data_IF_900566882086
#
_entry.id   IF_900566882086
#
_cell.length_a   1.000
_cell.length_b   1.000
_cell.length_c   1.000
_cell.angle_alpha   90.00
_cell.angle_beta   90.00
_cell.angle_gamma   90.00
#
_symmetry.space_group_name_H-M   'P 1'
#
loop_
_entity.id
_entity.type
_entity.pdbx_description
1 polymer ?
#
# COMPACT_ATOMS: atom_id res chain seq x y z
N UNK A 1 -38.44 75.30 24.73
CA UNK A 1 -39.57 74.17 24.79
C UNK A 1 -39.49 73.44 23.28
N UNK A 2 -40.85 73.47 22.96
CA UNK A 2 -41.03 72.69 21.41
C UNK A 2 -40.12 72.96 20.32
N UNK A 3 -39.31 73.92 20.09
CA UNK A 3 -38.28 74.12 18.92
C UNK A 3 -37.25 73.46 19.64
N UNK A 4 -36.66 73.48 20.70
CA UNK A 4 -35.30 72.62 21.38
C UNK A 4 -35.56 71.10 21.36
N UNK A 5 -36.78 70.72 21.67
CA UNK A 5 -37.39 69.36 21.59
C UNK A 5 -36.79 68.45 20.04
N UNK A 6 -37.69 69.76 19.10
CA UNK A 6 -37.78 68.89 17.65
C UNK A 6 -36.24 68.83 17.10
N UNK A 7 -35.23 69.90 17.57
CA UNK A 7 -33.65 69.85 17.49
C UNK A 7 -33.21 68.74 17.96
N UNK A 8 -33.29 68.44 18.98
CA UNK A 8 -32.89 67.37 19.55
C UNK A 8 -33.31 65.87 18.82
N UNK A 9 -34.20 65.68 18.74
CA UNK A 9 -34.95 64.63 17.79
C UNK A 9 -34.50 64.50 16.50
N UNK A 10 -34.36 65.79 15.63
CA UNK A 10 -33.53 65.60 14.79
C UNK A 10 -32.13 65.01 14.56
N UNK A 11 -31.64 65.67 15.82
CA UNK A 11 -30.00 64.90 16.37
C UNK A 11 -30.45 63.58 16.10
N UNK A 12 -31.13 62.69 17.17
CA UNK A 12 -31.16 61.84 17.45
C UNK A 12 -31.62 60.67 16.04
N UNK A 13 -32.27 61.43 15.41
CA UNK A 13 -32.83 60.85 14.13
C UNK A 13 -31.58 60.78 13.16
N UNK A 14 -30.94 61.73 12.92
CA UNK A 14 -29.21 61.75 12.36
C UNK A 14 -28.18 60.61 12.66
N UNK A 15 -27.96 60.58 14.11
CA UNK A 15 -27.33 59.57 14.99
C UNK A 15 -27.65 58.10 14.88
N UNK A 16 -28.80 58.07 14.77
CA UNK A 16 -29.59 56.63 14.37
C UNK A 16 -29.35 56.15 12.80
N UNK A 17 -29.30 56.63 12.00
CA UNK A 17 -28.97 57.10 10.25
C UNK A 17 -27.88 56.84 10.42
N UNK A 18 -26.94 57.31 10.84
CA UNK A 18 -25.16 57.25 10.83
C UNK A 18 -24.81 55.39 11.28
N UNK A 19 -25.46 55.27 12.61
CA UNK A 19 -25.65 53.99 12.97
C UNK A 19 -25.56 52.69 11.98
N UNK A 20 -26.83 53.02 11.35
CA UNK A 20 -27.73 51.85 10.09
C UNK A 20 -26.35 51.93 9.20
N UNK A 21 -26.11 53.21 9.06
CA UNK A 21 -24.76 52.96 7.50
C UNK A 21 -23.59 52.59 7.88
N UNK A 22 -23.35 52.47 9.07
CA UNK A 22 -22.07 52.14 9.66
C UNK A 22 -22.43 50.46 9.92
N UNK A 23 -23.09 50.24 10.44
CA UNK A 23 -23.81 48.55 10.48
C UNK A 23 -23.95 47.65 9.28
N UNK A 24 -24.77 48.66 8.24
CA UNK A 24 -24.84 48.05 6.89
C UNK A 24 -23.16 47.81 6.15
N UNK A 25 -22.13 48.80 6.56
CA UNK A 25 -21.14 48.77 5.56
C UNK A 25 -20.13 47.68 6.57
N UNK A 26 -20.38 47.28 8.19
CA UNK A 26 -19.56 46.69 8.36
C UNK A 26 -20.81 45.47 7.83
N UNK A 27 -21.86 44.92 8.00
CA UNK A 27 -22.63 43.71 7.31
C UNK A 27 -21.82 42.92 5.99
N UNK A 28 -21.75 44.42 5.24
CA UNK A 28 -21.31 43.90 3.50
C UNK A 28 -19.83 43.52 4.16
N UNK A 29 -18.93 43.81 4.41
CA UNK A 29 -17.34 43.57 4.79
C UNK A 29 -17.12 42.27 5.01
N UNK A 30 -17.79 42.06 6.16
CA UNK A 30 -18.26 40.28 6.53
C UNK A 30 -18.96 39.48 5.52
N UNK A 31 -19.40 39.91 5.04
CA UNK A 31 -20.34 38.82 3.69
C UNK A 31 -18.97 38.70 2.82
N UNK A 32 -18.00 39.69 2.74
CA UNK A 32 -17.09 39.54 1.88
C UNK A 32 -15.68 39.02 2.47
N UNK A 33 -15.98 39.12 3.70
CA UNK A 33 -15.24 38.20 4.44
C UNK A 33 -14.90 36.59 4.58
N UNK A 34 -16.30 36.43 4.86
CA UNK A 34 -17.10 34.75 4.79
C UNK A 34 -16.93 34.20 3.26
N UNK A 35 -16.99 35.28 2.15
CA UNK A 35 -16.86 34.32 0.92
C UNK A 35 -15.24 34.34 0.20
N UNK A 36 -14.22 35.58 0.45
CA UNK A 36 -13.43 35.16 0.86
C UNK A 36 -12.71 33.76 1.41
N UNK A 37 -12.92 33.57 2.46
CA UNK A 37 -12.61 32.70 3.46
C UNK A 37 -12.84 31.21 3.05
N UNK A 38 -13.97 31.35 2.06
CA UNK A 38 -14.79 30.25 1.21
C UNK A 38 -13.59 30.00 0.12
N UNK A 39 -13.40 30.85 -0.47
CA UNK A 39 -12.42 30.63 -1.95
C UNK A 39 -11.43 30.65 -1.48
N UNK A 40 -10.58 30.84 -0.40
CA UNK A 40 -9.53 30.27 0.01
C UNK A 40 -9.88 28.72 0.60
N UNK A 41 -10.23 28.26 1.32
CA UNK A 41 -10.65 26.70 1.62
C UNK A 41 -10.44 25.95 0.46
N UNK A 42 -11.59 26.24 -0.41
CA UNK A 42 -11.63 25.60 -1.93
C UNK A 42 -10.82 25.67 -2.65
N UNK A 43 -9.52 26.70 -2.70
CA UNK A 43 -8.45 27.16 -3.08
C UNK A 43 -6.84 25.97 -2.85
N UNK A 44 -7.02 26.21 -1.33
CA UNK A 44 -6.56 24.81 -0.79
C UNK A 44 -6.36 23.51 -0.59
N UNK A 45 -7.72 23.15 -1.27
CA UNK A 45 -8.28 21.97 -1.17
C UNK A 45 -8.06 21.54 -2.79
N UNK A 46 -7.74 22.27 -4.07
CA UNK A 46 -7.60 22.36 -5.25
C UNK A 46 -5.99 21.78 -5.32
N UNK A 47 -5.08 23.11 -4.53
CA UNK A 47 -3.46 22.53 -4.08
C UNK A 47 -3.59 21.14 -3.64
N UNK A 48 -4.00 20.98 -2.59
CA UNK A 48 -4.14 19.15 -2.26
C UNK A 48 -4.18 18.31 -3.17
N UNK A 49 -5.18 18.28 -4.07
CA UNK A 49 -5.47 17.57 -4.85
C UNK A 49 -4.63 17.41 -6.18
N UNK A 50 -3.77 18.59 -6.42
CA UNK A 50 -2.45 18.44 -7.03
C UNK A 50 -1.40 17.96 -6.86
N UNK A 51 -1.45 18.24 -5.39
CA UNK A 51 -0.06 17.38 -4.87
C UNK A 51 -0.62 15.86 -4.88
N UNK A 52 -1.58 15.38 -4.68
CA UNK A 52 -2.34 13.99 -4.61
C UNK A 52 -1.54 13.49 -6.44
N UNK A 53 -1.83 14.33 -7.05
CA UNK A 53 -1.76 14.05 -8.50
C UNK A 53 -0.14 14.08 -8.44
N UNK A 54 0.59 14.90 -8.42
CA UNK A 54 1.82 15.25 -8.56
C UNK A 54 2.70 13.59 -7.82
N UNK A 55 2.02 13.04 -6.74
CA UNK A 55 2.80 12.29 -5.66
C UNK A 55 2.54 10.94 -6.80
N UNK A 56 1.28 10.67 -7.07
CA UNK A 56 0.81 9.59 -7.71
C UNK A 56 1.62 9.51 -8.96
N UNK A 57 1.91 10.42 -9.83
CA UNK A 57 2.99 10.60 -11.16
C UNK A 57 4.43 10.09 -10.90
N UNK A 58 4.74 11.11 -9.82
CA UNK A 58 6.55 10.48 -9.11
C UNK A 58 6.40 9.26 -8.62
N UNK A 59 5.15 8.11 -7.80
CA UNK A 59 5.24 7.01 -7.64
C UNK A 59 5.19 6.58 -8.86
N UNK A 60 4.50 6.42 -9.55
CA UNK A 60 4.51 5.67 -10.72
C UNK A 60 5.83 5.58 -11.96
N UNK A 61 6.58 6.82 -11.99
CA UNK A 61 7.90 6.91 -12.55
C UNK A 61 8.71 6.22 -11.36
N UNK A 62 9.05 6.16 -10.37
CA UNK A 62 9.92 5.39 -9.61
C UNK A 62 9.92 3.98 -10.03
N UNK A 63 8.21 3.79 -9.91
CA UNK A 63 7.88 2.27 -10.66
C UNK A 63 8.58 2.05 -11.58
N UNK A 64 8.39 2.80 -12.97
CA UNK A 64 8.92 2.58 -14.36
C UNK A 64 10.07 2.50 -14.14
N UNK A 65 11.02 3.46 -13.37
CA UNK A 65 12.57 3.73 -13.50
C UNK A 65 13.04 2.24 -12.92
N UNK A 66 12.03 1.54 -11.74
CA UNK A 66 12.71 0.56 -11.06
C UNK A 66 12.39 -0.57 -12.17
N UNK A 67 12.00 -0.64 -12.60
CA UNK A 67 11.43 -1.47 -13.69
C UNK A 67 12.77 -1.47 -14.94
N UNK A 68 12.94 -0.47 -15.66
CA UNK A 68 13.85 -0.17 -16.08
C UNK A 68 15.60 -0.77 -15.86
N UNK A 69 15.55 -0.84 -14.52
CA UNK A 69 16.74 -0.86 -14.21
C UNK A 69 16.79 -2.94 -13.79
N UNK A 70 15.44 -2.97 -13.59
CA UNK A 70 15.59 -4.83 -13.40
C UNK A 70 15.90 -5.19 -14.98
N UNK A 71 15.27 -4.57 -16.04
CA UNK A 71 15.85 -5.22 -17.16
C UNK A 71 16.79 -5.15 -17.78
N UNK A 72 17.30 -4.17 -17.46
CA UNK A 72 19.11 -3.59 -17.74
C UNK A 72 19.76 -5.10 -16.93
N UNK A 73 19.77 -5.02 -15.90
CA UNK A 73 20.37 -6.14 -14.97
C UNK A 73 20.12 -7.46 -15.52
N UNK A 74 18.79 -7.82 -16.51
CA UNK A 74 18.88 -8.97 -17.16
C UNK A 74 19.10 -9.38 -18.34
N UNK A 75 19.24 -8.06 -18.86
CA UNK A 75 20.21 -8.08 -20.19
C UNK A 75 21.82 -8.66 -19.90
N UNK A 76 22.47 -8.26 -18.91
CA UNK A 76 23.55 -9.36 -18.54
C UNK A 76 24.08 -10.65 -18.09
N UNK A 77 22.78 -10.83 -17.37
CA UNK A 77 22.35 -12.10 -17.19
C UNK A 77 20.88 -12.72 -17.25
N UNK A 78 20.27 -13.75 -18.04
CA UNK A 78 18.92 -14.21 -18.37
C UNK A 78 18.50 -15.05 -16.75
N UNK A 79 19.46 -15.41 -16.04
CA UNK A 79 19.08 -15.96 -14.79
C UNK A 79 18.39 -15.23 -13.82
N UNK A 80 18.93 -14.12 -13.93
CA UNK A 80 18.49 -12.84 -13.11
C UNK A 80 17.21 -12.46 -13.35
N UNK A 81 16.62 -13.01 -14.17
CA UNK A 81 15.33 -12.41 -14.41
C UNK A 81 13.93 -13.74 -13.50
N UNK A 82 14.93 -14.35 -13.29
CA UNK A 82 14.53 -15.60 -12.00
C UNK A 82 14.49 -15.72 -10.37
N UNK A 83 14.60 -14.39 -9.85
CA UNK A 83 14.62 -14.36 -8.55
C UNK A 83 16.42 -13.05 -8.60
N UNK A 84 16.88 -13.04 -9.26
CA UNK A 84 17.32 -11.38 -8.81
C UNK A 84 18.78 -11.97 -8.42
N UNK A 85 19.77 -10.98 -7.51
CA UNK A 85 21.00 -11.60 -7.17
C UNK A 85 21.31 -12.50 -6.38
N UNK A 86 20.10 -12.84 -5.71
CA UNK A 86 19.94 -13.81 -4.84
C UNK A 86 19.98 -15.36 -5.27
N UNK A 87 19.21 -15.39 -6.63
CA UNK A 87 19.49 -16.76 -7.43
C UNK A 87 20.83 -16.76 -7.87
N UNK A 88 21.68 -16.33 -8.23
CA UNK A 88 23.40 -16.14 -8.57
C UNK A 88 23.61 -16.86 -7.55
N UNK A 89 23.76 -16.16 -6.35
CA UNK A 89 24.44 -16.71 -5.23
C UNK A 89 24.20 -18.19 -5.00
N UNK A 90 22.30 -18.95 -4.97
CA UNK A 90 22.08 -19.70 -5.04
C UNK A 90 23.06 -21.02 -5.61
N UNK A 91 22.71 -20.68 -7.23
CA UNK A 91 23.51 -21.28 -7.93
C UNK A 91 25.14 -21.37 -7.73
N UNK A 92 25.94 -20.43 -6.99
CA UNK A 92 27.01 -20.38 -6.72
C UNK A 92 27.17 -21.77 -5.36
N UNK A 93 26.71 -21.38 -4.41
CA UNK A 93 26.25 -22.62 -3.54
C UNK A 93 25.87 -23.44 -3.79
N UNK A 94 24.91 -24.10 -4.78
CA UNK A 94 24.75 -25.47 -5.53
C UNK A 94 25.80 -25.87 -6.39
N UNK A 95 26.27 -24.93 -6.71
CA UNK A 95 27.61 -25.43 -7.81
C UNK A 95 28.48 -26.21 -6.77
N UNK A 96 29.00 -25.78 -5.16
CA UNK A 96 30.24 -26.04 -4.27
C UNK A 96 29.53 -27.47 -3.98
N UNK A 97 28.08 -27.33 -3.34
CA UNK A 97 27.29 -28.97 -3.12
C UNK A 97 27.14 -29.87 -3.73
N UNK A 98 27.34 -29.90 -5.21
CA UNK A 98 27.04 -30.64 -6.16
C UNK A 98 27.04 -31.93 -5.85
N UNK A 99 28.49 -32.17 -5.44
CA UNK A 99 28.58 -33.43 -5.20
C UNK A 99 27.95 -34.46 -3.44
N UNK A 100 27.13 -33.44 -3.13
CA UNK A 100 25.90 -33.66 -1.90
C UNK A 100 24.67 -34.33 -2.26
N UNK A 101 24.62 -34.17 -3.63
CA UNK A 101 23.42 -33.95 -4.48
C UNK A 101 23.31 -35.43 -4.84
N UNK A 102 22.10 -35.97 -5.05
CA UNK A 102 22.13 -37.46 -5.65
C UNK A 102 22.31 -37.07 -7.82
N UNK A 103 21.80 -35.94 -7.86
CA UNK A 103 21.51 -35.46 -8.92
C UNK A 103 21.36 -33.85 -8.92
N UNK A 104 22.06 -32.75 -9.60
CA UNK A 104 22.16 -31.69 -9.26
C UNK A 104 20.75 -31.24 -9.60
N UNK A 105 20.21 -30.45 -9.06
CA UNK A 105 18.73 -29.37 -9.10
C UNK A 105 19.10 -28.63 -10.52
N UNK A 106 17.90 -29.22 -11.16
CA UNK A 106 17.38 -27.94 -12.35
C UNK A 106 16.53 -26.99 -12.14
N UNK A 107 17.18 -25.84 -12.22
CA UNK A 107 16.82 -24.84 -11.97
C UNK A 107 17.15 -23.32 -12.20
N UNK A 108 16.58 -21.71 -12.19
CA UNK A 108 15.22 -21.58 -12.21
C UNK A 108 14.78 -22.34 -13.66
N UNK A 109 13.44 -23.05 -13.36
CA UNK A 109 12.81 -23.59 -14.97
C UNK A 109 12.79 -22.62 -15.97
N UNK A 110 12.30 -21.31 -15.66
CA UNK A 110 12.53 -20.11 -16.94
C UNK A 110 13.63 -19.78 -17.68
N UNK A 111 14.84 -20.40 -16.98
CA UNK A 111 16.56 -20.17 -17.72
C UNK A 111 16.31 -21.42 -18.43
N UNK A 112 15.63 -22.52 -18.63
CA UNK A 112 15.56 -23.26 -19.23
C UNK A 112 14.99 -23.33 -20.72
N UNK A 113 13.89 -22.58 -20.74
CA UNK A 113 12.91 -21.99 -21.54
C UNK A 113 13.03 -21.13 -22.47
N UNK A 114 13.05 -21.90 -24.25
CA UNK A 114 12.84 -20.53 -25.28
C UNK A 114 11.43 -20.84 -25.76
N UNK A 115 11.20 -19.36 -26.52
CA UNK A 115 10.28 -19.10 -26.88
C UNK A 115 10.66 -19.34 -28.66
N UNK A 116 9.59 -20.07 -29.26
CA UNK A 116 9.62 -20.23 -30.71
C UNK A 116 9.35 -19.00 -31.40
N UNK A 117 8.15 -18.36 -30.93
CA UNK A 117 7.31 -17.02 -31.88
C UNK A 117 7.81 -15.75 -30.78
N UNK A 118 9.32 -15.64 -30.08
CA UNK A 118 9.81 -15.25 -29.22
C UNK A 118 9.24 -13.90 -28.57
N UNK A 119 8.59 -13.12 -29.28
CA UNK A 119 8.23 -11.79 -28.44
C UNK A 119 6.92 -11.67 -28.19
N UNK A 120 5.41 -11.98 -29.06
CA UNK A 120 4.32 -12.21 -29.34
C UNK A 120 4.00 -12.43 -27.74
N UNK A 121 4.47 -13.37 -27.32
CA UNK A 121 3.17 -14.19 -26.81
C UNK A 121 4.23 -14.29 -25.24
N UNK A 122 5.26 -13.69 -24.90
CA UNK A 122 6.31 -13.56 -23.73
C UNK A 122 5.66 -13.34 -22.31
N UNK A 123 4.91 -12.25 -22.43
CA UNK A 123 4.10 -12.03 -21.33
C UNK A 123 3.07 -12.48 -20.59
N UNK A 124 2.27 -13.53 -22.20
CA UNK A 124 1.26 -14.00 -21.73
C UNK A 124 1.49 -15.37 -21.37
N UNK A 125 2.63 -15.64 -21.85
CA UNK A 125 2.97 -17.34 -21.23
C UNK A 125 4.22 -17.83 -20.31
N UNK A 126 4.42 -15.99 -19.33
CA UNK A 126 5.32 -15.77 -18.15
C UNK A 126 3.60 -15.74 -17.43
N UNK A 127 2.32 -14.93 -17.61
CA UNK A 127 1.51 -15.32 -16.44
C UNK A 127 0.94 -16.59 -16.37
N UNK A 128 1.27 -17.24 -17.68
CA UNK A 128 0.56 -19.02 -17.09
C UNK A 128 0.90 -19.92 -16.27
N UNK A 129 2.26 -19.67 -16.84
CA UNK A 129 3.63 -20.44 -16.03
C UNK A 129 3.62 -19.58 -14.73
N UNK A 130 3.32 -18.31 -14.50
CA UNK A 130 3.81 -18.05 -13.11
C UNK A 130 4.75 -17.68 -12.75
N UNK A 131 4.72 -17.89 -11.16
CA UNK A 131 5.89 -18.10 -10.18
C UNK A 131 6.44 -19.71 -10.02
N UNK A 132 6.02 -20.59 -11.21
CA UNK A 132 6.72 -21.40 -11.82
C UNK A 132 7.89 -21.38 -12.29
N UNK A 133 8.08 -20.86 -13.36
CA UNK A 133 9.30 -20.64 -13.56
C UNK A 133 10.87 -20.02 -12.34
N UNK A 134 10.33 -19.36 -11.87
CA UNK A 134 10.82 -19.44 -10.38
C UNK A 134 11.97 -20.81 -9.56
N UNK A 135 11.46 -21.58 -10.27
CA UNK A 135 11.19 -22.86 -8.90
C UNK A 135 12.40 -23.47 -9.62
N UNK A 136 12.90 -24.30 -8.50
CA UNK A 136 13.48 -25.62 -8.41
C UNK A 136 13.28 -26.73 -8.78
N UNK A 137 14.08 -28.02 -9.12
CA UNK A 137 13.63 -29.05 -9.50
C UNK A 137 14.27 -29.93 -8.83
N UNK A 138 14.18 -31.35 -7.69
CA UNK A 138 14.99 -31.79 -7.80
C UNK A 138 14.36 -33.45 -7.76
N UNK A 139 15.52 -34.50 -7.19
CA UNK A 139 14.68 -36.01 -7.58
C UNK A 139 14.38 -36.47 -6.64
N UNK A 140 15.09 -36.11 -5.61
CA UNK A 140 14.76 -36.98 -4.20
C UNK A 140 14.38 -35.70 -2.81
N UNK A 141 13.40 -36.24 -1.29
CA UNK A 141 13.05 -35.36 -0.33
C UNK A 141 14.30 -35.01 0.12
N UNK A 142 15.40 -35.95 -0.01
CA UNK A 142 17.01 -35.66 0.47
C UNK A 142 17.62 -34.52 -0.06
N UNK A 143 17.32 -34.36 -1.01
CA UNK A 143 18.10 -32.84 -2.06
C UNK A 143 17.23 -31.86 -2.34
N UNK A 144 16.08 -32.16 -1.62
CA UNK A 144 15.12 -31.33 -1.27
C UNK A 144 15.63 -30.29 -0.14
N UNK A 145 15.52 -31.09 0.86
CA UNK A 145 16.22 -30.81 2.47
C UNK A 145 17.72 -30.06 1.91
N UNK A 146 18.59 -30.96 1.34
CA UNK A 146 19.81 -30.05 0.84
C UNK A 146 19.62 -28.56 0.42
N UNK A 147 18.76 -28.64 -1.04
CA UNK A 147 18.69 -27.86 -1.32
C UNK A 147 17.67 -26.23 -1.02
N UNK A 148 17.22 -26.68 -0.05
CA UNK A 148 16.39 -25.54 1.43
C UNK A 148 17.92 -25.40 2.17
N UNK A 149 18.54 -25.93 2.53
CA UNK A 149 19.32 -25.72 3.48
C UNK A 149 20.38 -24.34 2.69
N UNK A 150 20.77 -24.75 1.49
CA UNK A 150 21.57 -23.77 0.81
C UNK A 150 20.65 -22.25 0.53
N UNK A 151 19.51 -22.54 -0.02
CA UNK A 151 18.88 -21.52 0.14
C UNK A 151 18.67 -20.35 1.37
N UNK A 152 18.62 -21.47 2.52
CA UNK A 152 18.74 -20.25 3.79
C UNK A 152 19.92 -19.76 3.67
N UNK A 153 21.12 -20.43 3.67
CA UNK A 153 22.60 -19.61 3.59
C UNK A 153 22.68 -18.41 3.06
N UNK A 154 22.13 -18.27 1.71
CA UNK A 154 21.67 -17.18 0.79
C UNK A 154 20.88 -16.16 1.11
N UNK A 155 20.01 -16.54 2.46
CA UNK A 155 18.69 -16.02 2.76
C UNK A 155 17.52 -15.37 1.81
N UNK A 156 17.25 -16.59 1.14
CA UNK A 156 16.68 -17.06 0.04
C UNK A 156 15.22 -18.00 0.61
N UNK A 157 14.13 -17.21 1.40
CA UNK A 157 13.03 -17.71 2.26
C UNK A 157 12.08 -18.71 1.46
N UNK A 158 11.63 -18.15 0.11
CA UNK A 158 10.52 -18.30 -0.61
C UNK A 158 11.13 -18.88 -1.76
N UNK A 159 11.96 -20.04 -1.53
CA UNK A 159 12.29 -20.78 -2.68
C UNK A 159 10.87 -22.02 -3.38
N UNK A 160 10.75 -21.57 -4.55
CA UNK A 160 9.94 -23.11 -4.68
C UNK A 160 10.72 -24.15 -5.58
N UNK A 161 10.45 -25.36 -5.05
CA UNK A 161 10.91 -26.92 -4.76
C UNK A 161 9.92 -27.65 -5.38
N UNK A 162 10.65 -28.36 -6.49
CA UNK A 162 9.12 -29.38 -6.75
C UNK A 162 10.25 -30.54 -6.97
N UNK A 163 9.33 -31.79 -6.39
CA UNK A 163 10.43 -33.27 -6.16
C UNK A 163 9.91 -33.63 -7.39
N UNK A 164 11.09 -33.93 -8.35
CA UNK A 164 10.08 -35.12 -9.78
C UNK A 164 11.04 -36.11 -10.20
N UNK A 165 10.96 -37.31 -10.74
CA UNK A 165 11.69 -38.23 -11.26
C UNK A 165 12.62 -38.08 -12.64
N UNK A 166 14.20 -37.35 -12.56
CA UNK A 166 14.72 -37.61 -14.05
C UNK A 166 14.78 -38.37 -15.05
N UNK A 167 14.73 -39.84 -14.18
CA UNK A 167 14.25 -40.97 -15.27
C UNK A 167 13.32 -41.04 -15.44
N UNK A 168 12.00 -40.12 -15.60
CA UNK A 168 10.91 -40.12 -16.25
C UNK A 168 11.25 -39.93 -17.69
N UNK A 169 10.85 -40.41 -18.87
CA UNK A 169 11.00 -40.01 -20.07
C UNK A 169 9.81 -38.80 -20.55
N UNK A 170 9.93 -38.27 -21.57
CA UNK A 170 9.37 -37.52 -22.10
C UNK A 170 8.32 -37.50 -22.46
N UNK A 171 7.03 -36.82 -21.61
CA UNK A 171 5.94 -36.67 -21.62
C UNK A 171 5.39 -36.95 -23.38
N UNK A 172 4.75 -37.44 -23.58
CA UNK A 172 4.23 -37.44 -25.35
C UNK A 172 2.69 -37.72 -24.60
N UNK A 173 2.33 -36.33 -25.54
CA UNK A 173 0.55 -35.78 -24.91
C UNK A 173 -0.34 -36.22 -26.44
N UNK A 174 -1.66 -37.27 -26.42
CA UNK A 174 -2.17 -37.64 -27.52
C UNK A 174 -3.10 -36.45 -27.76
N UNK A 175 -3.59 -36.04 -29.66
CA UNK A 175 -3.98 -34.60 -29.44
C UNK A 175 -5.66 -34.70 -29.32
N UNK A 176 -6.08 -35.92 -29.16
CA UNK A 176 -7.54 -35.94 -28.35
C UNK A 176 -7.38 -35.27 -26.76
N UNK A 177 -6.34 -35.59 -26.12
CA UNK A 177 -6.24 -34.67 -24.90
C UNK A 177 -5.77 -33.17 -25.13
N UNK A 178 -5.48 -32.68 -25.94
CA UNK A 178 -5.36 -31.39 -26.16
C UNK A 178 -6.49 -30.39 -26.73
N UNK A 179 -7.16 -28.99 -26.20
CA UNK A 179 -8.04 -28.31 -26.67
C UNK A 179 -7.75 -28.25 -28.05
N UNK A 180 -8.68 -28.54 -28.73
CA UNK A 180 -8.82 -28.34 -30.05
C UNK A 180 -8.95 -26.79 -30.46
N UNK A 181 -8.07 -26.37 -31.13
CA UNK A 181 -8.55 -24.69 -31.45
C UNK A 181 -7.66 -24.28 -32.44
N UNK A 182 -7.91 -23.26 -32.98
CA UNK A 182 -6.79 -22.96 -33.80
C UNK A 182 -5.92 -21.82 -33.41
N UNK A 183 -5.81 -21.48 -31.98
CA UNK A 183 -5.06 -20.97 -31.07
C UNK A 183 -3.69 -21.55 -30.74
N UNK A 184 -2.42 -21.34 -30.35
CA UNK A 184 -1.88 -21.92 -30.22
C UNK A 184 -1.56 -22.05 -28.14
N UNK A 185 -1.41 -23.49 -27.58
CA UNK A 185 -1.18 -23.48 -26.62
C UNK A 185 0.12 -23.10 -26.16
N UNK A 186 0.51 -23.23 -24.47
CA UNK A 186 1.48 -22.23 -24.10
C UNK A 186 2.23 -23.74 -24.04
N UNK A 187 2.06 -25.15 -24.34
CA UNK A 187 3.25 -25.67 -25.17
C UNK A 187 3.66 -25.94 -26.33
N UNK A 188 2.87 -25.68 -27.09
CA UNK A 188 3.42 -25.80 -28.59
C UNK A 188 4.16 -24.32 -29.09
N UNK A 189 4.60 -23.35 -27.92
CA UNK A 189 5.55 -22.12 -28.30
C UNK A 189 6.38 -22.46 -27.44
N UNK A 190 6.52 -23.05 -26.46
CA UNK A 190 7.53 -23.71 -25.35
C UNK A 190 8.79 -24.95 -26.29
N UNK A 191 9.77 -24.36 -26.22
CA UNK A 191 11.18 -24.92 -26.63
C UNK A 191 11.78 -25.21 -25.25
N UNK A 192 12.00 -26.50 -25.01
CA UNK A 192 12.93 -27.00 -23.93
C UNK A 192 13.63 -28.25 -23.82
N UNK A 193 15.08 -28.22 -23.79
CA UNK A 193 16.31 -28.72 -24.07
C UNK A 193 15.88 -30.08 -23.19
N UNK A 194 15.80 -29.52 -21.91
CA UNK A 194 14.96 -30.65 -20.85
C UNK A 194 13.86 -31.04 -20.52
N UNK A 195 13.71 -32.53 -21.05
CA UNK A 195 12.40 -33.16 -20.64
C UNK A 195 11.77 -33.07 -19.25
N UNK A 196 12.60 -33.45 -18.36
CA UNK A 196 12.08 -33.30 -17.01
C UNK A 196 11.41 -31.99 -16.86
N UNK A 197 12.01 -30.43 -17.36
CA UNK A 197 11.30 -29.66 -17.36
C UNK A 197 10.24 -29.18 -18.19
N UNK A 198 10.14 -30.11 -19.27
CA UNK A 198 9.02 -30.18 -20.40
C UNK A 198 7.55 -30.36 -19.29
N UNK A 199 8.14 -31.59 -18.80
CA UNK A 199 7.10 -33.04 -17.35
C UNK A 199 6.39 -32.44 -16.81
N UNK A 200 7.53 -31.27 -15.73
CA UNK A 200 6.95 -30.75 -14.67
C UNK A 200 5.92 -29.45 -15.33
N UNK A 201 6.17 -28.85 -16.06
CA UNK A 201 5.10 -27.78 -16.69
C UNK A 201 4.04 -28.56 -17.05
N UNK A 202 4.17 -29.70 -17.80
CA UNK A 202 2.42 -30.30 -18.05
C UNK A 202 1.54 -31.16 -16.79
N UNK A 203 2.78 -31.65 -15.79
CA UNK A 203 2.17 -32.18 -14.69
C UNK A 203 1.38 -31.18 -13.81
N UNK A 204 1.98 -29.95 -13.54
CA UNK A 204 1.99 -29.17 -12.70
C UNK A 204 1.19 -27.91 -12.99
N UNK A 205 1.61 -27.18 -14.40
CA UNK A 205 1.46 -25.93 -14.94
C UNK A 205 0.07 -26.51 -15.73
N UNK A 206 0.38 -27.40 -16.45
CA UNK A 206 -0.99 -27.72 -17.04
C UNK A 206 -0.76 -26.85 -18.85
N UNK A 207 0.65 -26.39 -18.93
CA UNK A 207 0.50 -25.56 -20.20
C UNK A 207 0.01 -26.24 -21.08
N UNK A 208 -0.51 -27.57 -21.45
CA UNK A 208 -0.90 -28.39 -22.89
C UNK A 208 -2.41 -27.58 -22.72
N UNK A 209 -2.98 -27.43 -22.02
CA UNK A 209 -4.30 -26.98 -21.64
C UNK A 209 -4.41 -25.78 -21.87
N UNK A 210 -3.38 -24.54 -21.30
CA UNK A 210 -3.37 -23.78 -21.60
C UNK A 210 -3.33 -22.30 -23.07
N UNK A 211 -4.64 -21.60 -23.42
CA UNK A 211 -4.32 -21.24 -24.89
C UNK A 211 -4.10 -19.98 -25.11
N UNK A 212 -3.59 -19.56 -25.69
CA UNK A 212 -3.02 -18.20 -26.21
C UNK A 212 -4.23 -17.72 -27.35
N UNK A 213 -4.67 -16.06 -27.08
CA UNK A 213 -4.82 -15.57 -27.90
C UNK A 213 -4.86 -14.23 -28.20
N UNK A 214 -5.15 -13.05 -29.53
CA UNK A 214 -4.72 -12.19 -29.39
C UNK A 214 -5.07 -10.75 -28.69
N UNK A 215 -6.73 -10.72 -28.82
CA UNK A 215 -7.45 -9.38 -28.56
C UNK A 215 -8.27 -10.40 -26.97
N UNK A 216 -8.47 -9.57 -26.01
CA UNK A 216 -10.14 -9.50 -25.27
C UNK A 216 -10.96 -10.18 -25.93
N UNK A 217 -11.93 -9.83 -26.98
CA UNK A 217 -12.92 -10.47 -27.46
C UNK A 217 -12.55 -11.66 -28.07
N UNK A 218 -11.64 -12.26 -28.52
CA UNK A 218 -11.50 -13.65 -29.16
C UNK A 218 -11.23 -14.44 -27.72
N UNK A 219 -10.59 -14.39 -26.81
CA UNK A 219 -10.35 -14.68 -25.53
C UNK A 219 -11.80 -14.90 -24.84
N UNK A 220 -12.71 -13.96 -24.77
CA UNK A 220 -14.04 -14.59 -24.51
C UNK A 220 -14.79 -15.44 -25.07
N UNK A 221 -14.77 -15.63 -26.26
CA UNK A 221 -15.77 -16.23 -27.57
C UNK A 221 -15.47 -17.69 -26.81
N UNK A 222 -13.39 -17.95 -27.32
CA UNK A 222 -12.54 -19.29 -27.27
C UNK A 222 -13.07 -19.71 -24.97
N UNK A 223 -13.02 -18.65 -24.28
CA UNK A 223 -13.10 -19.35 -22.74
C UNK A 223 -14.56 -19.76 -22.63
N UNK A 224 -15.42 -18.59 -23.12
CA UNK A 224 -17.14 -18.78 -22.67
C UNK A 224 -18.23 -19.88 -23.82
N UNK A 225 -17.67 -19.10 -24.78
CA UNK A 225 -19.14 -19.50 -25.94
C UNK A 225 -18.60 -21.00 -26.57
N UNK A 226 -17.17 -21.10 -26.89
CA UNK A 226 -16.58 -22.14 -27.93
C UNK A 226 -16.92 -23.71 -27.30
N UNK A 227 -17.24 -23.50 -25.97
CA UNK A 227 -16.92 -24.77 -25.43
C UNK A 227 -15.93 -25.94 -25.75
N UNK A 228 -14.66 -25.44 -25.65
CA UNK A 228 -13.53 -26.00 -26.22
C UNK A 228 -13.11 -27.49 -24.87
N UNK A 229 -13.09 -28.89 -25.57
CA UNK A 229 -12.68 -29.75 -24.86
C UNK A 229 -11.60 -29.70 -24.14
N UNK A 230 -11.15 -29.87 -23.15
CA UNK A 230 -10.01 -30.00 -22.34
C UNK A 230 -8.94 -28.74 -22.56
N UNK A 231 -9.79 -27.26 -22.71
CA UNK A 231 -9.37 -26.11 -21.94
C UNK A 231 -9.57 -25.58 -20.70
N UNK A 232 -8.57 -24.96 -19.89
CA UNK A 232 -8.89 -25.01 -18.74
C UNK A 232 -8.49 -23.69 -18.51
N UNK A 233 -7.43 -22.63 -19.46
CA UNK A 233 -7.17 -21.03 -19.01
C UNK A 233 -6.90 -20.61 -20.63
N UNK A 234 -7.47 -19.45 -20.64
CA UNK A 234 -6.91 -18.79 -21.78
C UNK A 234 -6.21 -17.49 -21.35
N UNK A 235 -5.25 -17.19 -21.81
CA UNK A 235 -4.38 -15.92 -22.32
C UNK A 235 -4.30 -14.86 -23.14
N UNK A 236 -4.45 -13.87 -22.76
CA UNK A 236 -4.65 -12.47 -24.04
C UNK A 236 -2.85 -11.97 -24.23
N UNK A 237 -2.53 -11.55 -24.89
CA UNK A 237 -1.12 -11.29 -25.40
C UNK A 237 -0.69 -10.45 -24.09
N UNK A 238 -1.70 -9.24 -23.54
CA UNK A 238 -0.93 -8.83 -22.81
C UNK A 238 -1.09 -9.44 -21.00
N UNK A 239 -1.72 -10.53 -20.83
CA UNK A 239 -1.98 -11.46 -19.74
C UNK A 239 -2.83 -11.17 -19.31
N UNK A 240 -3.80 -10.82 -19.80
CA UNK A 240 -5.18 -11.23 -19.04
C UNK A 240 -5.74 -12.71 -18.83
N UNK A 241 -6.20 -13.03 -18.26
CA UNK A 241 -6.10 -14.33 -17.71
C UNK A 241 -8.11 -13.98 -17.65
N UNK A 242 -8.08 -15.69 -18.45
CA UNK A 242 -10.45 -16.15 -18.87
C UNK A 242 -10.10 -17.82 -18.40
N UNK A 243 -11.14 -17.74 -17.75
CA UNK A 243 -11.53 -19.24 -17.25
C UNK A 243 -12.71 -19.56 -16.95
N UNK A 244 -13.11 -20.54 -17.29
CA UNK A 244 -14.78 -20.86 -16.94
C UNK A 244 -14.78 -22.06 -15.82
N UNK A 245 -15.54 -21.61 -14.20
CA UNK A 245 -15.59 -23.04 -13.45
C UNK A 245 -16.78 -23.43 -13.22
N UNK A 246 -17.22 -24.30 -13.88
CA UNK A 246 -19.12 -24.63 -14.17
C UNK A 246 -19.68 -23.30 -15.11
N UNK A 247 -20.77 -22.83 -14.54
CA UNK A 247 -21.80 -21.67 -14.23
C UNK A 247 -20.51 -20.68 -14.31
N UNK A 248 -19.80 -21.00 -13.67
CA UNK A 248 -18.79 -19.40 -13.41
C UNK A 248 -18.05 -19.05 -14.33
N UNK A 249 -18.32 -17.22 -15.05
CA UNK A 249 -17.13 -17.30 -15.68
C UNK A 249 -16.31 -15.83 -14.79
N UNK A 250 -14.61 -15.95 -15.46
CA UNK A 250 -14.17 -15.20 -14.68
C UNK A 250 -12.73 -14.66 -15.14
N UNK A 251 -12.87 -13.28 -15.65
CA UNK A 251 -12.06 -12.73 -16.11
C UNK A 251 -10.91 -11.85 -15.03
N UNK A 252 -9.26 -12.50 -15.13
CA UNK A 252 -8.71 -11.47 -14.18
C UNK A 252 -7.85 -10.62 -15.19
N UNK A 253 -7.89 -9.01 -14.69
CA UNK A 253 -6.84 -8.18 -15.73
C UNK A 253 -5.17 -8.61 -15.13
N UNK A 254 -4.31 -8.20 -16.06
CA UNK A 254 -3.13 -8.30 -16.42
C UNK A 254 -2.50 -7.68 -15.66
N UNK A 255 -1.18 -8.31 -14.55
CA UNK A 255 -0.76 -7.91 -13.31
C UNK A 255 -0.06 -6.51 -14.14
N UNK A 256 -0.27 -5.36 -13.37
CA UNK A 256 0.22 -4.09 -14.28
C UNK A 256 1.98 -3.89 -13.89
N UNK A 257 2.37 -5.08 -12.93
CA UNK A 257 3.36 -4.51 -12.21
C UNK A 257 4.77 -5.90 -13.43
N UNK A 258 4.09 -6.42 -14.42
CA UNK A 258 4.83 -7.26 -14.77
C UNK A 258 4.42 -7.14 -16.31
N UNK A 259 4.85 -5.84 -17.04
CA UNK A 259 4.39 -5.41 -18.13
C UNK A 259 5.64 -6.15 -19.05
N UNK A 260 6.39 -6.78 -18.90
CA UNK A 260 7.64 -7.27 -19.29
C UNK A 260 7.94 -8.56 -19.31
N UNK A 261 8.10 -9.16 -20.15
CA UNK A 261 8.07 -10.61 -20.18
C UNK A 261 9.53 -10.79 -20.30
N UNK A 262 10.27 -11.62 -19.25
CA UNK A 262 11.30 -11.70 -18.93
C UNK A 262 12.13 -13.27 -19.76
N UNK A 263 11.19 -13.86 -20.12
CA UNK A 263 11.35 -14.67 -21.65
C UNK A 263 11.47 -14.20 -22.95
N UNK A 264 10.80 -12.26 -23.17
CA UNK A 264 11.53 -11.74 -24.35
C UNK A 264 12.89 -12.07 -24.67
N UNK A 265 13.54 -12.10 -26.26
CA UNK A 265 14.65 -11.79 -26.40
C UNK A 265 14.78 -10.19 -26.70
N UNK A 266 13.93 -9.55 -26.95
CA UNK A 266 14.05 -8.02 -27.16
C UNK A 266 13.92 -7.24 -25.49
N UNK A 267 14.93 -7.04 -25.66
CA UNK A 267 15.31 -5.66 -24.29
C UNK A 267 14.92 -4.38 -24.72
N UNK A 268 15.42 -4.85 -25.44
CA UNK A 268 15.98 -2.91 -26.58
C UNK A 268 14.26 -2.70 -26.47
N UNK A 269 13.50 -3.09 -27.05
CA UNK A 269 12.13 -2.18 -27.15
C UNK A 269 11.78 -1.98 -26.11
N UNK A 270 11.50 -2.61 -25.59
CA UNK A 270 10.93 -3.10 -23.64
C UNK A 270 11.46 -1.42 -23.20
N UNK A 271 12.67 -1.17 -23.23
CA UNK A 271 13.18 -0.38 -22.45
C UNK A 271 12.98 1.20 -23.42
N UNK A 272 12.69 1.32 -24.61
CA UNK A 272 12.32 2.55 -24.50
C UNK A 272 11.22 2.66 -24.76
N UNK A 273 10.31 1.78 -24.65
CA UNK A 273 9.11 2.03 -24.21
C UNK A 273 8.52 2.51 -23.38
N UNK A 274 9.22 2.17 -22.10
CA UNK A 274 8.90 2.35 -20.57
C UNK A 274 10.11 3.31 -20.43
N UNK A 275 10.96 3.66 -21.35
CA UNK A 275 11.67 4.79 -20.96
C UNK A 275 11.12 6.50 -21.38
N UNK A 276 10.07 6.47 -22.75
CA UNK A 276 9.18 7.20 -22.96
C UNK A 276 8.40 6.89 -22.43
N UNK A 277 7.70 5.99 -22.15
CA UNK A 277 6.16 6.18 -20.81
C UNK A 277 7.15 7.16 -19.20
N UNK A 278 7.97 6.73 -18.64
CA UNK A 278 8.54 7.54 -17.36
C UNK A 278 8.81 8.58 -18.18
N UNK A 279 9.79 9.65 -19.59
CA UNK A 279 9.52 10.62 -19.62
C UNK A 279 8.19 11.41 -19.69
N UNK A 280 7.06 10.49 -20.37
CA UNK A 280 5.62 11.24 -20.28
C UNK A 280 5.22 11.54 -18.87
N UNK A 281 5.11 10.72 -18.01
CA UNK A 281 5.02 10.48 -16.76
C UNK A 281 5.85 11.88 -16.01
N UNK A 282 7.05 12.11 -16.14
CA UNK A 282 8.32 13.03 -15.31
C UNK A 282 7.36 14.40 -15.98
N UNK A 283 7.30 14.37 -17.52
CA UNK A 283 6.55 15.91 -17.74
C UNK A 283 4.91 16.25 -17.02
N UNK A 284 3.87 15.25 -16.89
CA UNK A 284 3.14 15.29 -16.47
C UNK A 284 3.36 15.73 -14.84
N UNK A 285 3.91 14.66 -13.59
CA UNK A 285 4.55 15.61 -12.63
C UNK A 285 4.91 17.36 -12.73
N UNK A 286 6.12 17.55 -13.68
CA UNK A 286 6.46 18.80 -13.80
C UNK A 286 5.44 19.55 -13.94
N UNK A 287 4.41 19.23 -15.39
CA UNK A 287 3.41 20.26 -14.92
C UNK A 287 2.20 20.66 -14.19
N UNK A 288 2.29 19.43 -13.57
CA UNK A 288 1.24 19.84 -12.31
C UNK A 288 2.20 20.27 -11.15
N UNK A 289 3.26 20.31 -11.18
CA UNK A 289 4.19 21.00 -10.27
C UNK A 289 3.81 22.83 -10.69
N UNK A 290 3.57 23.16 -11.90
CA UNK A 290 3.52 24.19 -12.31
C UNK A 290 2.07 25.10 -12.24
N UNK A 291 1.75 24.27 -12.28
CA UNK A 291 -0.02 24.30 -11.82
C UNK A 291 -0.51 24.32 -10.25
N UNK A 292 0.56 24.09 -9.28
CA UNK A 292 0.42 24.18 -8.22
C UNK A 292 0.86 25.51 -7.89
N UNK A 293 2.11 25.96 -8.25
CA UNK A 293 2.87 26.92 -7.93
C UNK A 293 1.67 27.89 -8.55
N UNK A 294 1.28 27.75 -9.47
CA UNK A 294 -0.54 29.25 -9.87
C UNK A 294 -0.97 29.05 -8.95
N UNK A 295 -1.79 28.19 -8.68
CA UNK A 295 -2.56 28.00 -7.46
C UNK A 295 -1.97 28.14 -6.47
N UNK A 296 -0.92 27.92 -5.96
CA UNK A 296 -0.11 28.81 -4.58
C UNK A 296 0.00 30.09 -5.06
N UNK A 297 0.28 30.73 -6.07
CA UNK A 297 0.11 32.57 -6.23
C UNK A 297 -0.95 32.99 -5.89
N UNK A 298 -1.77 32.41 -6.50
CA UNK A 298 -3.90 32.55 -6.58
C UNK A 298 -4.00 32.36 -4.80
N UNK A 299 -3.47 31.95 -4.42
CA UNK A 299 -3.80 31.10 -2.58
C UNK A 299 -3.31 32.80 -1.92
N UNK A 300 -2.35 33.17 -1.98
CA UNK A 300 -1.21 34.53 -1.43
C UNK A 300 -1.99 35.32 -2.33
N UNK A 301 -2.69 35.92 -3.10
CA UNK A 301 -3.18 37.04 -3.25
C UNK A 301 -4.57 37.21 -2.85
N UNK A 302 -4.77 35.84 -2.49
CA UNK A 302 -6.15 35.78 -1.73
C UNK A 302 -6.34 36.00 -0.09
N UNK A 303 -5.04 35.58 0.22
CA UNK A 303 -4.76 36.27 1.64
C UNK A 303 -4.00 37.57 1.67
N UNK A 304 -3.70 38.18 1.17
CA UNK A 304 -3.33 39.80 0.78
C UNK A 304 -4.93 40.71 0.88
N UNK A 305 -5.99 40.04 -0.02
CA UNK A 305 -7.21 40.36 0.08
C UNK A 305 -7.94 40.45 1.86
N UNK A 306 -7.68 39.07 1.82
CA UNK A 306 -8.43 38.50 2.87
C UNK A 306 -7.98 39.69 4.35
N UNK A 307 -6.96 39.82 4.06
CA UNK A 307 -5.57 40.69 5.20
C UNK A 307 -6.29 41.74 5.15
N UNK A 308 -6.33 42.47 3.94
CA UNK A 308 -7.13 43.91 3.60
C UNK A 308 -8.89 44.15 4.33
N UNK A 309 -9.56 43.24 3.93
CA UNK A 309 -11.01 43.25 4.00
C UNK A 309 -11.04 43.02 5.97
N UNK A 310 -9.61 41.81 6.35
CA UNK A 310 -10.20 42.14 7.95
C UNK A 310 -9.64 43.39 8.51
N UNK A 311 -8.63 43.93 7.98
CA UNK A 311 -8.14 45.25 8.39
C UNK A 311 -9.88 46.61 8.44
N UNK A 312 -10.44 46.43 7.14
CA UNK A 312 -11.36 47.40 6.85
C UNK A 312 -12.85 46.62 8.01
N UNK A 313 -13.03 45.55 8.17
CA UNK A 313 -13.83 45.02 8.87
C UNK A 313 -13.52 45.06 10.48
N UNK A 314 -12.29 45.56 10.97
CA UNK A 314 -12.07 46.14 12.27
C UNK A 314 -12.09 47.77 12.22
N UNK A 315 -11.74 48.35 11.29
CA UNK A 315 -11.87 49.39 11.61
C UNK A 315 -13.51 50.39 11.41
N UNK A 316 -14.18 49.62 10.12
CA UNK A 316 -16.13 49.48 10.20
C UNK A 316 -16.31 49.23 11.63
N UNK A 317 -15.63 48.24 12.38
CA UNK A 317 -16.37 47.73 13.70
C UNK A 317 -15.79 48.69 14.30
N UNK A 318 -14.67 49.15 14.94
CA UNK A 318 -14.21 50.56 15.71
C UNK A 318 -15.26 51.80 15.78
N UNK A 319 -15.31 52.06 14.08
CA UNK A 319 -16.60 53.50 13.51
C UNK A 319 -17.89 52.80 14.32
N UNK A 320 -18.37 51.63 13.80
CA UNK A 320 -19.95 50.89 14.15
C UNK A 320 -19.82 51.45 16.02
N UNK A 321 -19.10 50.67 16.49
CA UNK A 321 -19.28 50.76 18.45
C UNK A 321 -18.78 52.48 18.97
N UNK A 322 -17.95 53.15 18.19
CA UNK A 322 -18.39 54.51 18.64
C UNK A 322 -19.64 55.20 18.14
N UNK A 323 -19.63 55.21 17.09
CA UNK A 323 -21.46 55.62 16.55
C UNK A 323 -22.17 55.08 17.44
N UNK A 324 -22.35 53.68 17.81
CA UNK A 324 -23.17 53.15 18.71
C UNK A 324 -22.86 53.94 20.40
N UNK A 325 -22.04 54.19 20.46
CA UNK A 325 -22.13 54.60 22.26
C UNK A 325 -22.18 56.26 21.72
N UNK A 326 -21.89 56.75 21.13
CA UNK A 326 -22.59 58.43 21.38
C UNK A 326 -24.18 58.17 20.68
N UNK A 327 -24.77 57.34 20.28
CA UNK A 327 -26.11 57.46 20.48
C UNK A 327 -26.79 57.05 21.49
N UNK A 328 -25.93 56.26 22.31
CA UNK A 328 -26.71 55.45 23.82
C UNK A 328 -26.42 56.98 24.71
N UNK A 329 -25.24 57.14 24.52
CA UNK A 329 -24.99 58.59 25.56
C UNK A 329 -25.82 59.26 25.10
N UNK A 330 -26.67 60.17 24.11
CA UNK A 330 -27.34 61.11 23.64
C UNK A 330 -28.68 60.93 23.83
N UNK A 331 -29.49 59.25 23.73
CA UNK A 331 -30.25 58.83 24.28
C UNK A 331 -30.18 59.01 25.94
N UNK A 332 -29.61 58.53 26.74
CA UNK A 332 -29.20 58.57 27.80
C UNK A 332 -29.53 60.21 28.92
N UNK A 333 -28.78 60.80 27.70
CA UNK A 333 -29.22 62.57 27.80
C UNK A 333 -30.21 63.07 27.77
N UNK A 334 -30.75 62.75 26.97
CA UNK A 334 -32.47 63.05 26.50
C UNK A 334 -33.56 62.41 27.94
N UNK A 335 -32.94 61.12 28.39
CA UNK A 335 -33.96 60.36 28.68
C UNK A 335 -34.04 61.57 30.48
N UNK A 336 -32.58 61.87 30.98
CA UNK A 336 -32.70 62.42 32.08
C UNK A 336 -33.05 63.72 31.62
N UNK A 337 -32.77 65.05 30.63
CA UNK A 337 -33.95 65.96 30.56
C UNK A 337 -35.23 65.81 30.21
N UNK A 338 -35.68 64.93 30.33
CA UNK A 338 -37.40 64.65 30.15
C UNK A 338 -38.01 64.11 31.54
N UNK A 339 -36.96 64.11 32.65
CA UNK A 339 -37.05 63.66 34.25
C UNK A 339 -37.79 65.18 34.42
N UNK A 340 -37.67 66.43 34.22
CA UNK A 340 -37.85 67.67 34.62
C UNK A 340 -39.06 68.38 34.66
N UNK A 341 -39.98 67.75 33.88
CA UNK A 341 -41.73 68.25 34.08
C UNK A 341 -42.39 67.53 34.26
N UNK A 342 -43.53 67.59 35.08
CA UNK A 342 -44.92 66.66 36.17
C UNK A 342 -45.59 67.06 34.63
N UNK A 343 -45.70 65.47 34.78
CA UNK A 343 -47.11 64.74 34.02
C UNK A 343 -47.97 65.30 32.82
N UNK A 344 -47.73 64.20 31.50
CA UNK A 344 -48.82 63.96 31.17
C UNK A 344 -49.26 63.05 31.57
N UNK A 345 -50.66 62.66 31.73
CA UNK A 345 -52.05 61.71 32.37
C UNK A 345 -51.28 60.78 32.97
N UNK A 346 -51.54 60.71 34.47
CA UNK A 346 -50.93 59.40 35.30
C UNK A 346 -51.58 58.17 35.03
N UNK A 347 -52.63 58.27 34.37
CA UNK A 347 -53.41 56.97 33.63
C UNK A 347 -52.59 56.27 32.71
N UNK A 348 -52.22 57.06 31.66
CA UNK A 348 -51.22 56.06 30.01
C UNK A 348 -50.45 55.78 30.67
N UNK A 349 -49.50 56.88 31.40
CA UNK A 349 -48.02 56.12 31.90
C UNK A 349 -48.08 55.29 32.77
N UNK A 350 -49.31 55.31 33.23
CA UNK A 350 -49.44 53.96 34.32
C UNK A 350 -49.70 52.62 33.18
N UNK A 351 -50.36 53.02 32.15
CA UNK A 351 -50.99 51.96 31.49
C UNK A 351 -49.58 51.44 30.50
N UNK A 352 -48.84 51.93 30.13
CA UNK A 352 -47.43 52.22 29.44
C UNK A 352 -46.53 51.14 30.36
N UNK A 353 -46.38 51.47 31.76
CA UNK A 353 -45.53 51.18 32.76
C UNK A 353 -46.43 49.97 32.72
N UNK A 354 -46.90 49.66 33.22
CA UNK A 354 -47.73 48.29 33.06
C UNK A 354 -47.58 47.42 32.10
N UNK A 355 -47.66 47.83 30.82
CA UNK A 355 -47.29 47.12 29.62
C UNK A 355 -45.58 46.83 29.45
N UNK A 356 -44.84 47.82 29.60
CA UNK A 356 -43.41 47.74 30.13
C UNK A 356 -43.37 46.37 30.57
N UNK A 357 -43.72 47.08 31.98
CA UNK A 357 -43.17 45.39 33.07
C UNK A 357 -43.57 44.22 32.65
N UNK A 358 -44.87 44.05 32.14
CA UNK A 358 -45.07 42.99 31.08
C UNK A 358 -44.20 42.46 30.48
N UNK A 359 -43.70 42.94 29.78
CA UNK A 359 -42.84 42.77 28.87
C UNK A 359 -41.02 42.54 29.16
N UNK A 360 -41.10 43.24 30.45
CA UNK A 360 -39.84 43.43 31.01
C UNK A 360 -40.21 41.88 32.10
N UNK A 361 -41.43 41.43 32.53
CA UNK A 361 -41.37 40.16 33.37
C UNK A 361 -41.29 39.01 32.31
N UNK A 362 -41.82 39.06 30.78
CA UNK A 362 -41.68 38.42 29.82
C UNK A 362 -40.09 37.78 29.09
N UNK A 363 -39.89 38.79 29.34
CA UNK A 363 -38.14 38.89 28.78
C UNK A 363 -37.31 38.24 29.72
N UNK A 364 -37.64 38.31 31.46
CA UNK A 364 -36.64 37.55 32.62
C UNK A 364 -37.82 36.38 32.45
N UNK A 365 -38.66 35.77 32.03
CA UNK A 365 -38.95 34.34 31.97
C UNK A 365 -38.20 33.63 30.52
N UNK A 366 -37.97 34.32 29.50
CA UNK A 366 -37.16 34.07 28.63
C UNK A 366 -35.87 34.08 28.91
N UNK A 367 -35.45 34.71 29.22
CA UNK A 367 -34.07 34.63 29.89
C UNK A 367 -33.55 33.45 30.90
N UNK A 368 -34.26 33.16 32.24
CA UNK A 368 -34.68 32.18 32.80
C UNK A 368 -34.48 30.96 32.31
N UNK A 369 -35.16 30.68 30.30
CA UNK A 369 -35.22 29.92 29.65
C UNK A 369 -34.19 29.76 29.07
N UNK A 370 -33.33 30.20 28.04
CA UNK A 370 -32.28 30.81 28.15
C UNK A 370 -30.88 30.61 29.05
N UNK A 371 -31.08 30.86 30.72
CA UNK A 371 -30.09 30.01 31.30
C UNK A 371 -30.54 28.78 31.45
N UNK A 372 -31.73 28.20 31.46
CA UNK A 372 -31.55 26.80 31.78
C UNK A 372 -31.03 26.00 30.79
N UNK A 373 -31.42 26.81 29.72
CA UNK A 373 -30.34 25.52 28.37
C UNK A 373 -29.14 25.71 28.36
N UNK A 374 -28.74 27.05 28.67
CA UNK A 374 -27.33 27.16 28.81
C UNK A 374 -26.58 26.07 29.84
N UNK A 375 -27.59 25.91 30.88
CA UNK A 375 -26.65 24.80 31.98
C UNK A 375 -26.88 23.77 31.58
N UNK A 376 -28.17 23.64 30.58
CA UNK A 376 -27.90 21.53 30.25
C UNK A 376 -27.42 21.50 28.67
N UNK A 377 -26.86 22.62 28.16
CA UNK A 377 -26.10 22.49 27.17
C UNK A 377 -24.59 22.34 28.15
N UNK A 378 -23.90 23.12 28.62
CA UNK A 378 -22.93 23.14 29.73
C UNK A 378 -22.70 22.08 30.30
N UNK A 379 -24.37 21.30 30.96
CA UNK A 379 -23.70 20.08 31.43
C UNK A 379 -23.48 19.00 30.33
N UNK A 380 -24.16 18.60 29.22
CA UNK A 380 -23.98 17.86 28.15
C UNK A 380 -22.53 18.02 27.61
N UNK A 381 -22.04 19.03 27.86
CA UNK A 381 -20.31 19.26 27.21
C UNK A 381 -19.89 18.76 28.18
N UNK A 382 -20.05 18.85 29.95
CA UNK A 382 -18.96 18.57 30.44
C UNK A 382 -19.15 17.34 30.85
N UNK A 383 -20.19 16.40 30.91
CA UNK A 383 -20.71 14.72 30.34
C UNK A 383 -19.84 14.41 29.45
N UNK A 384 -19.65 15.25 27.60
CA UNK A 384 -19.11 14.65 26.88
C UNK A 384 -17.50 14.48 27.14
N UNK A 385 -16.70 15.60 27.99
CA UNK A 385 -15.74 15.73 28.32
C UNK A 385 -15.25 14.60 28.92
N UNK A 386 -15.70 14.46 30.26
CA UNK A 386 -15.80 13.34 30.81
C UNK A 386 -15.70 11.95 30.20
N UNK A 387 -16.35 11.76 28.96
CA UNK A 387 -16.17 10.59 28.43
C UNK A 387 -14.92 10.60 27.18
N UNK A 388 -14.99 11.54 26.67
CA UNK A 388 -13.35 11.66 26.28
C UNK A 388 -11.88 11.67 27.01
N UNK A 389 -12.15 11.79 28.30
CA UNK A 389 -11.14 11.58 29.29
C UNK A 389 -11.06 10.44 29.72
N UNK A 390 -12.27 9.69 29.85
CA UNK A 390 -12.16 8.26 29.98
C UNK A 390 -11.68 7.00 28.83
N UNK A 391 -11.98 7.67 27.82
CA UNK A 391 -11.39 7.36 26.47
C UNK A 391 -10.26 7.34 26.05
N UNK A 392 -9.38 8.67 26.96
CA UNK A 392 -7.83 8.70 26.73
C UNK A 392 -7.60 7.86 27.83
N UNK A 393 -7.88 7.62 28.83
CA UNK A 393 -7.31 6.77 29.49
C UNK A 393 -7.62 5.61 29.53
N UNK A 394 -8.26 5.01 28.81
CA UNK A 394 -8.59 3.49 28.17
C UNK A 394 -7.99 3.52 26.86
N UNK A 395 -7.31 4.15 26.13
CA UNK A 395 -6.69 3.91 24.85
C UNK A 395 -4.94 4.24 25.40
N UNK A 396 -4.66 4.87 26.70
CA UNK A 396 -3.39 5.18 27.00
C UNK A 396 -2.88 3.42 27.66
N UNK A 397 -3.99 2.68 28.52
CA UNK A 397 -3.71 1.26 28.99
C UNK A 397 -3.28 0.72 28.30
N UNK A 398 -4.12 0.72 26.89
CA UNK A 398 -4.16 -0.22 26.40
C UNK A 398 -2.69 -0.22 25.31
N UNK A 399 -2.17 1.39 25.55
CA UNK A 399 -0.99 1.59 24.29
C UNK A 399 0.23 0.90 25.36
N UNK A 400 0.04 1.28 26.69
CA UNK A 400 0.87 0.81 27.52
C UNK A 400 0.86 -0.98 27.79
N UNK A 401 0.01 -1.59 27.60
CA UNK A 401 0.13 -3.24 27.49
C UNK A 401 0.99 -3.59 25.66
N UNK A 402 0.30 -3.21 25.18
CA UNK A 402 0.74 -3.30 23.63
C UNK A 402 2.76 -3.06 23.83
N UNK A 403 3.26 -1.90 24.31
CA UNK A 403 4.45 -1.37 24.93
C UNK A 403 5.06 -2.61 25.47
N UNK A 404 4.69 -3.20 26.75
CA UNK A 404 4.83 -4.21 27.35
C UNK A 404 4.68 -5.51 26.71
N UNK A 405 3.69 -5.94 25.43
CA UNK A 405 3.98 -7.16 24.99
C UNK A 405 5.02 -7.10 23.46
N UNK A 406 5.70 -5.56 23.27
CA UNK A 406 6.77 -5.43 22.32
C UNK A 406 7.87 -5.97 23.03
N UNK A 407 7.95 -5.59 24.09
CA UNK A 407 9.31 -5.51 24.77
C UNK A 407 9.16 -7.20 25.21
N UNK A 408 8.32 -7.76 25.65
CA UNK A 408 8.52 -8.99 25.65
C UNK A 408 8.70 -9.93 24.17
N UNK A 409 8.46 -9.79 23.34
CA UNK A 409 8.50 -10.45 22.14
C UNK A 409 10.08 -10.21 21.82
N UNK A 410 10.56 -8.77 21.91
CA UNK A 410 11.65 -8.40 21.54
C UNK A 410 13.20 -9.18 22.70
N UNK A 411 12.38 -9.25 23.56
CA UNK A 411 13.49 -10.68 24.87
C UNK A 411 12.94 -12.37 24.30
N UNK A 412 11.94 -12.56 23.78
CA UNK A 412 11.77 -13.66 23.11
C UNK A 412 12.67 -13.71 22.00
N UNK A 413 13.02 -13.12 21.01
CA UNK A 413 13.49 -12.83 20.13
C UNK A 413 15.43 -12.97 19.97
N UNK A 414 15.82 -12.28 21.35
CA UNK A 414 17.19 -12.33 21.81
C UNK A 414 17.52 -13.65 22.49
N UNK A 415 16.49 -14.10 23.12
CA UNK A 415 16.47 -15.88 23.80
C UNK A 415 16.51 -17.02 22.38
N UNK A 416 15.44 -16.63 21.39
CA UNK A 416 16.04 -17.36 20.36
C UNK A 416 16.94 -17.12 20.00
N UNK A 417 17.52 -15.94 19.36
CA UNK A 417 18.74 -15.71 18.66
C UNK A 417 19.98 -16.65 19.57
N UNK A 418 19.79 -16.58 20.62
CA UNK A 418 21.11 -17.27 21.80
C UNK A 418 21.42 -18.60 21.63
N UNK A 419 19.95 -18.74 21.88
CA UNK A 419 19.79 -20.43 21.46
C UNK A 419 19.92 -20.77 20.27
N UNK A 420 19.93 -20.24 19.06
CA UNK A 420 20.54 -20.69 17.83
C UNK A 420 22.08 -20.49 17.79
N UNK A 421 22.60 -19.59 18.46
CA UNK A 421 23.82 -19.54 18.35
C UNK A 421 24.49 -20.71 19.10
N UNK A 422 23.82 -21.01 20.27
CA UNK A 422 24.41 -22.12 21.26
C UNK A 422 24.20 -23.72 20.50
N UNK A 423 23.03 -23.66 19.84
CA UNK A 423 22.55 -24.81 19.03
C UNK A 423 23.83 -25.04 18.05
N UNK A 424 24.46 -24.02 16.81
CA UNK A 424 25.31 -23.98 16.10
C UNK A 424 26.46 -24.24 16.96
N UNK A 425 26.93 -23.97 17.98
CA UNK A 425 28.46 -23.91 18.40
C UNK A 425 28.26 -25.80 18.55
N UNK A 426 27.25 -26.58 19.09
CA UNK A 426 27.19 -28.04 20.10
C UNK A 426 27.14 -28.78 18.34
N UNK A 427 26.36 -28.02 17.54
CA UNK A 427 26.50 -28.36 16.00
C UNK A 427 27.93 -29.00 15.19
N UNK A 428 28.59 -27.67 15.69
CA UNK A 428 30.01 -27.69 15.39
C UNK A 428 30.77 -28.42 16.25
N UNK A 429 30.76 -28.52 17.25
CA UNK A 429 31.56 -29.62 18.17
C UNK A 429 31.61 -31.01 17.80
N UNK A 430 30.03 -31.12 17.54
CA UNK A 430 29.79 -32.43 17.12
C UNK A 430 30.51 -33.11 15.99
N UNK A 431 30.31 -32.25 14.94
CA UNK A 431 31.02 -32.66 13.65
C UNK A 431 32.20 -32.26 13.34
N UNK A 432 33.38 -31.85 13.89
CA UNK A 432 34.51 -31.65 14.73
C UNK A 432 35.34 -32.53 14.74
N UNK A 433 34.84 -32.93 16.37
CA UNK A 433 35.10 -33.87 17.49
C UNK A 433 34.77 -35.10 17.68
N UNK A 434 33.62 -35.29 17.86
CA UNK A 434 32.93 -36.20 18.24
C UNK A 434 32.74 -37.25 17.51
N UNK A 435 32.07 -36.33 15.82
CA UNK A 435 31.60 -37.90 14.97
C UNK A 435 33.13 -38.20 14.31
N UNK A 436 34.34 -37.00 14.38
CA UNK A 436 35.56 -37.69 14.38
C UNK A 436 36.31 -38.72 15.16
N UNK A 437 36.09 -38.40 16.39
CA UNK A 437 36.50 -39.61 17.16
C UNK A 437 35.95 -40.90 17.00
N UNK A 438 34.70 -40.46 16.46
CA UNK A 438 33.92 -42.61 16.81
C UNK A 438 34.45 -43.09 15.13
N UNK A 439 34.53 -42.11 14.62
CA UNK A 439 34.80 -42.83 13.02
C UNK A 439 36.63 -43.23 13.31
N UNK A 440 37.30 -42.57 13.97
CA UNK A 440 38.58 -43.04 14.03
C UNK A 440 38.78 -44.42 14.98
N UNK A 441 37.64 -44.36 15.89
CA UNK A 441 37.88 -45.60 16.59
C UNK A 441 36.49 -46.81 16.25
N UNK A 442 35.99 -46.41 15.14
CA UNK A 442 35.23 -47.67 14.20
C UNK A 442 36.50 -48.03 13.30
N UNK A 443 37.02 -46.87 12.42
CA UNK A 443 38.51 -47.47 11.96
C UNK A 443 39.47 -48.74 12.55
N UNK A 444 39.79 -48.05 14.09
CA UNK A 444 40.57 -49.16 14.92
C UNK A 444 40.00 -50.38 14.89
N UNK A 445 38.38 -50.11 15.25
CA UNK A 445 37.85 -51.81 15.61
C UNK A 445 37.99 -52.54 14.37
N UNK A 446 37.76 -52.01 12.74
CA UNK A 446 37.82 -52.41 12.28
C UNK A 446 39.09 -53.26 11.64
N UNK A 447 39.92 -52.21 12.01
CA UNK A 447 41.63 -53.12 11.67
C UNK A 447 41.93 -54.05 12.47
N UNK A 448 41.59 -53.96 14.06
CA UNK A 448 41.43 -55.24 14.75
C UNK A 448 41.10 -56.36 14.34
N UNK A 449 39.43 -55.83 13.45
CA UNK A 449 38.39 -57.07 13.83
C UNK A 449 39.31 -57.43 12.01
N UNK A 450 39.99 -57.42 11.16
CA UNK A 450 40.79 -57.85 10.40
C UNK A 450 42.18 -58.65 10.59
N UNK A 451 42.87 -57.84 11.36
CA UNK A 451 43.34 -58.67 12.04
C UNK A 451 43.34 -60.18 12.68
N UNK A 452 42.23 -60.17 13.77
CA UNK A 452 41.33 -61.45 14.26
C UNK A 452 41.51 -62.01 12.98
N UNK A 453 40.93 -61.92 12.12
CA UNK A 453 40.20 -62.99 10.64
C UNK A 453 42.08 -63.12 10.47
N UNK A 454 42.60 -62.41 9.92
CA UNK A 454 43.69 -62.45 9.23
C UNK A 454 44.71 -63.91 9.99
N UNK A 455 44.51 -63.69 11.26
CA UNK A 455 45.31 -64.91 12.50
C UNK A 455 44.62 -66.25 12.38
N UNK A 456 43.23 -66.10 11.94
CA UNK A 456 41.98 -66.77 11.69
C UNK A 456 42.53 -68.22 10.45
N UNK A 457 42.99 -66.72 9.33
CA UNK A 457 42.86 -67.61 8.41
C UNK A 457 44.06 -68.04 7.60
N UNK A 458 45.41 -67.75 8.31
CA UNK A 458 46.75 -68.07 8.22
C UNK A 458 47.55 -68.99 8.99
N UNK A 459 46.47 -70.03 8.86
CA UNK A 459 47.14 -71.71 8.91
C UNK A 459 46.53 -72.46 7.35
N UNK A 460 47.25 -72.99 6.42
CA UNK A 460 47.82 -73.96 6.71
C UNK A 460 49.32 -73.91 5.86
N UNK A 461 50.14 -74.98 6.60
CA UNK A 461 51.09 -75.83 6.13
C UNK A 461 52.33 -75.93 6.17
N UNK A 462 53.11 -77.08 7.79
CA UNK A 462 53.76 -77.77 7.69
C UNK A 462 53.50 -78.74 8.69
N UNK A 463 53.44 -79.94 8.75
CA UNK A 463 54.35 -80.87 9.29
C UNK A 463 53.63 -82.20 9.04
N UNK A 464 54.40 -82.76 7.74
CA UNK A 464 54.59 -84.49 6.98
C UNK A 464 56.03 -84.15 7.40
N UNK A 465 56.26 -85.75 8.00
CA UNK A 465 57.35 -86.41 7.95
C UNK A 465 58.90 -85.29 8.48
N UNK A 466 59.33 -86.04 9.37
CA UNK A 466 60.03 -87.21 9.73
C UNK A 466 60.60 -87.78 11.20
N UNK A 467 60.71 -88.86 11.37
CA UNK A 467 61.77 -89.85 12.09
C UNK A 467 62.99 -88.64 12.47
#
# INVERSE_FOLDING_TARGET
MQAEESDMEEKLKGLRDEVHDAKAELDRLREEETTLMNNKIRQKDEIKMIDDKIRDHEKKYNEIMLNIRNIKQQQSNKIMAFGGNKVINLLRVIERCHQRFKMPPIGPIGAHLKLLNGNKWAVAVEHAIGRMLNSFIVTDHKDFRLLKQCANEVNYGHLQIIIYDFSTPRLMIPQHMLPNTNHPSVFSILQCENHTVMNVLVDLGNVERQVLVNDYNTGKVVAFEERIQNLKEVFTVEGCKMFSRGPVQTTLPPNKSQRYGRLSSSVEDAIEKFSNDASDEQKAANDYKWNKKDAELKLEDLDKKMNSIKRLCFNAGKSFNSKKLALEEATNQQAAERNLTPLSSVDEIVEEISEINKKIKAEEVLLEGLEQRRHEAVGKASDLEVKFDELCESVNTEIASLEKAESELMDIEREIDAAKKAKDHYDNVMKTRVLHDIKEAEEHYLELTKRREEVVMGKPQSKSVAN
#
